data_IF_817162181436
#
_entry.id   IF_817162181436
#
_cell.length_a   1.000
_cell.length_b   1.000
_cell.length_c   1.000
_cell.angle_alpha   90.00
_cell.angle_beta   90.00
_cell.angle_gamma   90.00
#
_symmetry.space_group_name_H-M   'P 1'
#
loop_
_entity.id
_entity.type
_entity.pdbx_description
1 polymer ?
#
# COMPACT_ATOMS: atom_id res chain seq x y z
N UNK A 1 61.00 39.43 31.20
CA UNK A 1 59.68 39.43 31.87
C UNK A 1 58.42 40.90 31.83
N UNK A 2 57.94 41.14 30.71
CA UNK A 2 56.79 41.21 30.73
C UNK A 2 56.26 42.24 31.67
N UNK A 3 56.05 43.64 31.91
CA UNK A 3 55.18 44.63 31.10
C UNK A 3 54.02 44.82 31.58
N UNK A 4 53.52 46.12 32.71
CA UNK A 4 52.18 46.25 32.94
C UNK A 4 51.51 46.68 31.97
N UNK A 5 50.01 46.40 32.04
CA UNK A 5 49.35 47.15 31.54
C UNK A 5 47.81 47.03 31.93
N UNK A 6 47.49 47.88 32.10
CA UNK A 6 46.30 48.77 32.76
C UNK A 6 44.84 48.34 32.08
N UNK A 7 43.85 48.45 32.90
CA UNK A 7 42.47 47.99 32.97
C UNK A 7 41.35 49.11 32.88
N UNK A 8 40.96 49.53 31.75
CA UNK A 8 39.85 50.37 31.72
C UNK A 8 38.95 50.50 31.42
N UNK A 9 37.58 50.96 32.39
CA UNK A 9 36.16 50.87 31.85
C UNK A 9 35.44 51.23 30.79
N UNK A 10 34.77 50.44 29.97
CA UNK A 10 34.11 51.15 29.04
C UNK A 10 32.86 50.40 29.38
N UNK A 11 31.59 51.23 29.29
CA UNK A 11 29.99 50.76 29.69
C UNK A 11 29.61 51.10 28.15
N UNK A 12 29.07 50.26 27.22
CA UNK A 12 28.08 50.61 26.61
C UNK A 12 26.86 50.20 26.52
N UNK A 13 25.64 50.37 26.70
CA UNK A 13 24.59 50.01 26.63
C UNK A 13 24.31 50.07 24.93
N UNK A 14 24.01 48.47 23.96
CA UNK A 14 23.17 48.70 23.09
C UNK A 14 22.07 47.33 23.02
N UNK A 15 20.59 47.73 23.20
CA UNK A 15 19.46 47.48 23.06
C UNK A 15 19.51 46.63 21.67
N UNK A 16 19.55 45.35 21.32
CA UNK A 16 19.20 45.01 20.30
C UNK A 16 17.96 43.74 20.00
N UNK A 17 16.97 43.30 19.96
CA UNK A 17 16.09 42.87 19.82
C UNK A 17 16.29 41.74 18.67
N UNK A 18 16.66 40.41 19.47
CA UNK A 18 16.27 39.53 17.99
C UNK A 18 15.37 38.77 18.39
N UNK A 19 14.67 38.52 17.60
CA UNK A 19 12.87 38.29 16.91
C UNK A 19 13.40 36.93 16.74
N UNK A 20 13.67 35.77 17.48
CA UNK A 20 13.76 34.88 16.80
C UNK A 20 12.49 34.08 16.47
N UNK A 21 12.07 34.19 15.49
CA UNK A 21 11.03 33.82 14.61
C UNK A 21 11.54 32.53 13.54
N UNK A 22 12.36 31.80 14.41
CA UNK A 22 11.80 30.28 13.36
C UNK A 22 10.89 29.93 13.04
N UNK A 23 10.63 29.97 11.54
CA UNK A 23 9.58 29.61 11.17
C UNK A 23 9.13 28.34 12.05
N UNK A 24 8.31 28.14 12.36
CA UNK A 24 7.89 26.61 13.02
C UNK A 24 7.34 26.09 11.42
N UNK A 25 7.78 24.29 11.38
CA UNK A 25 8.18 23.84 10.17
C UNK A 25 6.82 23.46 9.98
N UNK A 26 6.94 24.08 8.17
CA UNK A 26 5.35 24.21 7.69
C UNK A 26 4.85 22.98 7.86
N UNK A 27 3.30 22.78 8.29
CA UNK A 27 2.94 21.44 8.53
C UNK A 27 2.61 21.27 6.99
N UNK A 28 3.34 19.78 7.02
CA UNK A 28 2.77 19.48 5.68
C UNK A 28 1.34 18.94 5.03
N UNK A 29 0.77 19.70 4.29
CA UNK A 29 -0.37 19.40 3.68
C UNK A 29 -0.56 17.85 3.39
N UNK A 30 -1.43 17.07 4.19
CA UNK A 30 -1.43 15.95 3.82
C UNK A 30 -2.42 15.32 2.77
N UNK A 31 -1.58 14.84 1.75
CA UNK A 31 -2.65 14.47 0.36
C UNK A 31 -3.06 13.45 0.47
N UNK A 32 -4.89 13.70 0.10
CA UNK A 32 -5.66 12.54 0.71
C UNK A 32 -6.20 12.16 -0.80
N UNK A 33 -6.51 10.63 -1.40
CA UNK A 33 -7.33 10.51 -2.35
C UNK A 33 -8.38 10.77 -2.50
N UNK A 34 -9.23 11.32 -3.23
CA UNK A 34 -10.56 11.58 -3.55
C UNK A 34 -11.32 11.07 -4.22
N UNK A 35 -11.05 10.56 -5.71
CA UNK A 35 -11.56 9.80 -6.06
C UNK A 35 -10.78 9.31 -7.54
N UNK A 36 -11.04 8.32 -7.56
CA UNK A 36 -10.13 7.79 -9.22
C UNK A 36 -11.43 7.46 -10.18
N UNK A 37 -11.50 8.22 -11.27
CA UNK A 37 -12.36 7.62 -12.35
C UNK A 37 -11.18 6.45 -12.98
N UNK A 38 -12.09 5.70 -13.47
CA UNK A 38 -11.33 4.02 -14.26
C UNK A 38 -12.26 4.03 -15.71
N UNK A 39 -11.38 3.84 -16.85
CA UNK A 39 -12.22 3.42 -17.97
C UNK A 39 -11.52 2.26 -18.54
N UNK A 40 -12.05 0.96 -18.68
CA UNK A 40 -11.92 -0.31 -19.39
C UNK A 40 -11.68 0.56 -21.25
N UNK A 41 -11.05 -0.69 -21.53
CA UNK A 41 -11.24 -0.36 -23.35
C UNK A 41 -12.04 -0.36 -24.57
N UNK A 42 -13.21 -0.74 -23.43
CA UNK A 42 -14.37 -0.53 -24.24
C UNK A 42 -15.26 0.79 -23.84
N UNK A 43 -14.93 1.51 -23.02
CA UNK A 43 -15.06 3.05 -22.76
C UNK A 43 -15.93 3.07 -21.47
N UNK A 44 -16.26 1.82 -21.11
CA UNK A 44 -16.89 1.73 -19.56
C UNK A 44 -16.31 2.36 -18.71
N UNK A 45 -17.28 3.41 -17.91
CA UNK A 45 -16.50 4.70 -16.68
C UNK A 45 -17.10 3.64 -15.33
N UNK A 46 -16.32 3.87 -14.54
CA UNK A 46 -16.31 3.55 -13.26
C UNK A 46 -15.70 4.58 -12.44
N UNK A 47 -16.71 5.19 -11.26
CA UNK A 47 -16.12 6.51 -10.38
C UNK A 47 -16.04 5.52 -8.96
N UNK A 48 -14.57 5.57 -8.21
CA UNK A 48 -14.36 5.10 -7.05
C UNK A 48 -14.58 6.57 -6.08
N UNK A 49 -14.79 6.60 -5.12
CA UNK A 49 -14.97 7.78 -4.07
C UNK A 49 -14.02 6.99 -2.92
N UNK A 50 -13.37 8.01 -2.37
CA UNK A 50 -12.65 7.63 -0.98
C UNK A 50 -12.68 8.10 0.25
N UNK A 51 -13.71 7.21 1.22
CA UNK A 51 -13.85 8.26 1.91
C UNK A 51 -12.86 7.82 3.51
N UNK A 52 -12.80 9.34 4.31
CA UNK A 52 -11.96 9.41 5.31
C UNK A 52 -12.43 9.72 6.95
N UNK A 53 -12.38 9.26 7.79
CA UNK A 53 -12.59 9.44 9.59
C UNK A 53 -10.92 9.79 9.77
N UNK A 54 -10.63 11.69 10.07
CA UNK A 54 -9.73 11.50 10.02
C UNK A 54 -8.54 11.35 9.04
N UNK A 55 -7.56 10.36 9.10
CA UNK A 55 -6.38 10.01 8.26
C UNK A 55 -6.76 8.08 7.71
N UNK A 56 -8.13 7.86 8.23
CA UNK A 56 -8.12 6.21 8.77
C UNK A 56 -8.75 6.56 7.10
N UNK A 57 -8.95 5.45 6.47
CA UNK A 57 -9.87 5.22 4.51
C UNK A 57 -10.94 4.20 5.40
N UNK A 58 -12.19 4.64 5.41
CA UNK A 58 -13.43 3.69 6.24
C UNK A 58 -13.95 3.10 5.36
N UNK A 59 -14.29 3.67 3.73
CA UNK A 59 -15.33 3.06 2.76
C UNK A 59 -13.99 3.32 1.44
N UNK A 60 -14.25 2.64 0.65
CA UNK A 60 -14.31 3.30 -0.91
C UNK A 60 -16.03 2.43 -1.75
N UNK A 61 -16.14 3.47 -2.41
CA UNK A 61 -17.66 3.39 -2.63
C UNK A 61 -18.00 3.91 -4.85
N UNK A 62 -18.00 2.49 -5.15
CA UNK A 62 -17.52 2.74 -6.49
C UNK A 62 -18.98 2.86 -7.24
N UNK A 63 -19.17 3.49 -8.40
CA UNK A 63 -20.23 3.57 -9.17
C UNK A 63 -21.43 2.48 -9.61
N UNK A 64 -20.50 1.28 -9.85
CA UNK A 64 -20.58 0.06 -10.27
C UNK A 64 -21.42 -0.78 -8.99
N UNK A 65 -21.93 -0.29 -7.99
CA UNK A 65 -21.82 -0.54 -7.29
C UNK A 65 -21.14 -1.90 -5.91
N UNK A 66 -19.64 -1.81 -6.82
CA UNK A 66 -18.64 -2.39 -6.03
C UNK A 66 -18.11 -1.48 -4.59
N UNK A 67 -17.97 -2.02 -3.53
CA UNK A 67 -17.19 -1.39 -2.43
C UNK A 67 -16.30 -2.40 -1.40
N UNK A 68 -15.82 -1.18 -0.30
CA UNK A 68 -15.23 -1.81 0.48
C UNK A 68 -15.21 -0.94 1.74
N UNK A 69 -15.06 -1.74 2.51
CA UNK A 69 -15.49 -0.84 4.14
C UNK A 69 -14.21 -1.69 4.73
N UNK A 70 -13.72 -0.80 5.89
CA UNK A 70 -12.74 -0.87 6.59
C UNK A 70 -12.95 -0.95 7.95
N UNK A 71 -12.18 -1.34 8.84
CA UNK A 71 -12.66 -1.74 10.30
C UNK A 71 -11.41 -1.59 10.95
N UNK A 72 -11.25 -0.71 11.89
CA UNK A 72 -9.91 -0.59 12.67
C UNK A 72 -10.05 -1.19 14.26
N UNK A 73 -8.76 -1.26 15.00
CA UNK A 73 -8.80 -1.31 16.45
C UNK A 73 -7.47 -0.19 16.41
N UNK A 74 -7.82 0.85 17.61
CA UNK A 74 -6.83 1.88 17.55
C UNK A 74 -6.30 2.34 16.29
N UNK A 75 -5.31 1.81 16.17
CA UNK A 75 -4.68 3.02 14.43
C UNK A 75 -4.47 1.27 14.19
N UNK A 76 -4.98 0.37 13.89
CA UNK A 76 -4.66 -1.01 13.14
C UNK A 76 -5.64 -1.41 12.19
N UNK A 77 -5.25 -1.24 10.83
CA UNK A 77 -6.73 -1.99 9.96
C UNK A 77 -6.66 -3.37 10.29
N UNK A 78 -8.15 -3.49 11.14
CA UNK A 78 -8.00 -5.22 11.68
C UNK A 78 -9.07 -6.18 10.83
N UNK A 79 -9.81 -5.22 9.51
CA UNK A 79 -9.89 -5.73 8.42
C UNK A 79 -10.95 -5.06 7.61
N UNK A 80 -11.26 -5.69 6.69
CA UNK A 80 -12.01 -5.37 5.12
C UNK A 80 -12.85 -6.23 4.38
N UNK A 81 -14.14 -5.82 4.20
CA UNK A 81 -15.44 -6.31 3.41
C UNK A 81 -15.05 -5.34 2.31
N UNK A 82 -14.86 -6.42 1.10
CA UNK A 82 -15.30 -6.50 -0.03
C UNK A 82 -16.53 -6.45 -0.58
N UNK A 83 -17.06 -5.87 -1.16
CA UNK A 83 -18.37 -5.88 -2.06
C UNK A 83 -18.62 -5.64 -3.52
N UNK A 84 -19.30 -6.91 -4.00
CA UNK A 84 -19.35 -6.33 -5.44
C UNK A 84 -20.73 -6.52 -6.03
N UNK A 85 -21.58 -5.62 -6.41
CA UNK A 85 -23.14 -5.35 -6.51
C UNK A 85 -23.58 -5.75 -5.39
N UNK A 86 -23.23 -4.71 -4.54
CA UNK A 86 -23.75 -4.88 -2.80
C UNK A 86 -24.11 -6.31 -2.27
N UNK A 87 -23.11 -6.92 -2.58
CA UNK A 87 -22.92 -8.67 -2.35
C UNK A 87 -21.50 -9.00 -1.41
N UNK A 88 -21.54 -9.07 -0.58
CA UNK A 88 -20.71 -9.44 0.21
C UNK A 88 -19.89 -10.82 -0.43
N UNK A 89 -18.80 -10.36 -1.17
CA UNK A 89 -17.67 -11.24 -1.51
C UNK A 89 -16.49 -11.59 -1.05
N UNK A 90 -15.66 -10.82 0.16
CA UNK A 90 -15.04 -11.57 1.09
C UNK A 90 -15.19 -10.54 1.81
N UNK A 91 -14.23 -10.94 3.17
CA UNK A 91 -13.89 -10.47 4.47
C UNK A 91 -12.45 -10.89 4.95
N UNK A 92 -11.42 -9.94 5.05
CA UNK A 92 -10.18 -9.85 5.44
C UNK A 92 -10.17 -9.83 6.95
N UNK A 93 -9.70 -10.85 7.71
CA UNK A 93 -9.33 -10.48 8.97
C UNK A 93 -7.56 -9.84 9.11
N UNK A 94 -7.55 -9.31 9.77
CA UNK A 94 -5.90 -9.27 10.01
C UNK A 94 -5.55 -9.35 11.78
N UNK A 95 -4.78 -10.15 11.64
CA UNK A 95 -3.68 -9.95 12.98
C UNK A 95 -2.50 -9.41 13.37
N UNK A 96 -2.22 -8.67 14.21
CA UNK A 96 -0.48 -8.30 14.16
C UNK A 96 0.42 -9.01 15.34
N UNK A 97 1.78 -8.82 15.39
CA UNK A 97 2.27 -9.31 16.24
C UNK A 97 2.77 -7.94 17.23
N UNK A 98 3.39 -8.33 18.30
CA UNK A 98 4.13 -7.30 19.23
C UNK A 98 5.13 -6.55 18.34
N UNK A 99 5.50 -6.54 17.06
CA UNK A 99 6.26 -5.30 16.21
C UNK A 99 5.54 -4.37 15.23
N UNK A 100 3.66 -4.79 15.60
CA UNK A 100 2.78 -3.88 14.84
C UNK A 100 3.34 -4.61 13.74
N UNK A 101 3.43 -5.42 12.84
CA UNK A 101 3.63 -6.19 11.48
C UNK A 101 2.46 -7.62 11.88
N UNK A 102 2.21 -7.21 10.32
CA UNK A 102 0.59 -8.90 9.84
C UNK A 102 1.42 -10.27 10.36
N UNK A 103 1.05 -10.75 11.53
CA UNK A 103 0.77 -11.92 11.85
C UNK A 103 0.49 -12.79 10.85
N UNK A 104 -0.81 -12.33 10.84
CA UNK A 104 -1.83 -13.50 9.95
C UNK A 104 -3.41 -12.78 9.23
N UNK A 105 -3.17 -12.98 7.80
CA UNK A 105 -4.24 -12.62 7.26
C UNK A 105 -5.47 -13.46 7.00
N UNK A 106 -6.66 -13.44 7.28
CA UNK A 106 -7.40 -14.47 7.17
C UNK A 106 -8.49 -14.10 6.23
N UNK A 107 -9.09 -14.38 5.23
CA UNK A 107 -10.00 -14.07 3.96
C UNK A 107 -10.87 -15.28 3.80
N UNK A 108 -12.17 -15.33 4.41
CA UNK A 108 -13.49 -15.18 3.93
C UNK A 108 -14.40 -15.62 2.52
N UNK A 109 -14.11 -16.53 1.72
CA UNK A 109 -15.10 -16.23 0.50
C UNK A 109 -16.51 -16.15 0.42
N UNK A 110 -17.27 -15.44 0.84
CA UNK A 110 -18.47 -15.70 1.05
C UNK A 110 -19.79 -15.72 -0.40
N UNK A 111 -19.46 -15.43 -1.65
CA UNK A 111 -19.92 -15.79 -3.10
C UNK A 111 -19.68 -17.40 -3.68
N UNK A 112 -18.96 -18.19 -2.96
CA UNK A 112 -18.83 -20.05 -3.43
C UNK A 112 -19.44 -21.28 -2.20
N UNK A 113 -20.06 -22.01 -2.58
CA UNK A 113 -20.16 -23.07 -2.22
C UNK A 113 -19.54 -24.45 -2.47
N UNK A 114 -19.44 -25.25 -1.86
CA UNK A 114 -18.91 -24.92 0.00
C UNK A 114 -18.64 -23.53 0.42
N UNK A 115 -18.62 -23.52 1.55
CA UNK A 115 -18.37 -21.98 2.06
C UNK A 115 -16.51 -22.50 2.04
N UNK A 116 -15.62 -21.24 1.87
CA UNK A 116 -14.41 -21.59 1.29
C UNK A 116 -13.55 -20.57 2.32
N UNK A 117 -12.34 -20.61 3.30
CA UNK A 117 -11.36 -19.80 3.81
C UNK A 117 -10.07 -20.15 3.42
N UNK A 118 -9.11 -18.75 3.42
CA UNK A 118 -7.90 -19.45 2.98
C UNK A 118 -7.08 -18.26 4.66
N UNK A 119 -6.38 -19.04 5.38
CA UNK A 119 -5.21 -18.09 6.07
C UNK A 119 -3.77 -17.75 5.40
N UNK A 120 -2.98 -16.83 5.77
CA UNK A 120 -1.60 -16.41 5.44
C UNK A 120 -1.17 -16.02 6.78
N UNK A 121 0.14 -17.09 7.03
CA UNK A 121 0.42 -16.91 8.40
C UNK A 121 1.56 -16.42 7.63
N UNK A 122 2.69 -15.14 8.69
CA UNK A 122 3.83 -14.84 8.01
C UNK A 122 5.03 -14.72 9.17
N UNK A 123 6.01 -15.20 8.56
CA UNK A 123 7.23 -15.39 9.61
C UNK A 123 8.33 -14.29 9.20
N UNK A 124 9.08 -13.30 9.59
CA UNK A 124 9.80 -12.35 9.22
C UNK A 124 11.25 -12.84 9.91
N UNK A 125 11.51 -13.28 8.61
CA UNK A 125 13.22 -13.84 9.37
C UNK A 125 14.73 -12.66 9.03
N UNK A 126 15.37 -13.57 10.23
CA UNK A 126 16.70 -12.79 10.04
C UNK A 126 17.28 -12.34 8.90
N UNK A 127 17.50 -13.05 8.04
CA UNK A 127 18.18 -12.88 6.86
C UNK A 127 16.89 -11.24 6.01
N UNK A 128 16.38 -11.10 6.57
CA UNK A 128 14.93 -10.03 5.91
C UNK A 128 13.98 -10.55 4.76
N UNK A 129 14.24 -12.33 4.76
CA UNK A 129 13.19 -12.74 4.15
C UNK A 129 11.81 -12.50 4.61
N UNK A 130 10.48 -12.89 4.25
CA UNK A 130 9.27 -13.13 4.87
C UNK A 130 8.94 -14.60 4.62
N UNK A 131 8.63 -15.82 5.00
CA UNK A 131 8.02 -16.93 5.34
C UNK A 131 6.49 -16.58 4.78
N UNK A 132 5.49 -16.94 3.84
CA UNK A 132 4.19 -17.05 4.15
C UNK A 132 3.78 -18.79 4.26
N UNK A 133 3.19 -18.96 5.13
CA UNK A 133 2.66 -20.22 5.12
C UNK A 133 1.09 -19.78 4.74
N UNK A 134 -0.06 -20.79 3.70
CA UNK A 134 -1.34 -20.50 3.50
C UNK A 134 -1.45 -21.56 3.46
N UNK A 135 -2.80 -21.51 4.56
CA UNK A 135 -4.05 -22.42 4.57
C UNK A 135 -5.04 -22.40 4.11
N UNK A 136 -5.66 -23.69 3.94
CA UNK A 136 -7.27 -23.40 3.61
C UNK A 136 -8.53 -24.16 4.54
N UNK A 137 -9.39 -23.82 4.23
CA UNK A 137 -10.53 -24.70 5.06
C UNK A 137 -11.63 -23.88 5.15
N UNK A 138 -12.77 -23.77 5.68
CA UNK A 138 -14.16 -23.58 5.90
C UNK A 138 -13.69 -22.07 6.59
N UNK A 139 -14.85 -21.46 7.42
CA UNK A 139 -15.12 -20.29 8.00
C UNK A 139 -14.64 -19.54 9.44
N UNK A 140 -14.73 -21.65 10.28
CA UNK A 140 -13.71 -21.87 11.33
C UNK A 140 -12.95 -22.29 11.42
N UNK A 141 -12.12 -22.98 10.40
CA UNK A 141 -10.95 -23.78 10.57
C UNK A 141 -10.18 -23.65 9.60
N UNK A 142 -8.99 -23.21 9.21
CA UNK A 142 -8.02 -22.79 7.94
C UNK A 142 -6.59 -24.14 8.50
N UNK A 143 -7.16 -25.01 8.52
CA UNK A 143 -5.40 -25.87 9.22
C UNK A 143 -4.99 -26.71 7.98
N UNK A 144 -5.03 -26.70 6.96
CA UNK A 144 -5.05 -27.56 5.55
C UNK A 144 -4.00 -27.01 4.99
N UNK A 145 -2.06 -26.66 5.41
CA UNK A 145 -1.49 -26.19 4.65
C UNK A 145 -1.64 -26.63 2.81
N UNK A 146 -1.58 -25.33 2.14
CA UNK A 146 -2.02 -25.41 0.88
C UNK A 146 -0.66 -25.28 -0.26
N UNK A 147 -0.03 -24.10 0.17
CA UNK A 147 0.96 -23.38 -0.12
C UNK A 147 1.99 -23.06 1.36
N UNK A 148 3.50 -23.22 0.43
CA UNK A 148 4.61 -21.99 1.38
C UNK A 148 5.43 -21.09 0.16
N UNK A 149 5.31 -19.96 0.38
CA UNK A 149 6.15 -18.53 -0.05
C UNK A 149 6.91 -17.91 0.19
N UNK A 150 8.31 -17.84 -0.23
CA UNK A 150 9.49 -17.16 0.58
C UNK A 150 9.21 -15.72 -0.07
N UNK A 151 9.08 -14.74 0.49
CA UNK A 151 9.13 -13.01 -0.24
C UNK A 151 10.66 -12.90 0.21
N UNK A 152 11.14 -12.42 -0.53
CA UNK A 152 12.65 -11.77 -0.49
C UNK A 152 12.37 -10.27 -1.16
N UNK A 153 13.37 -9.78 -1.16
CA UNK A 153 13.27 -7.83 -1.49
C UNK A 153 14.82 -7.93 -1.73
N UNK A 154 15.23 -7.78 -2.73
CA UNK A 154 16.37 -7.99 -4.02
C UNK A 154 16.27 -6.01 -4.07
N UNK A 155 15.71 -5.02 -3.76
CA UNK A 155 15.78 -4.09 -3.93
C UNK A 155 14.58 -2.89 -3.11
N UNK A 156 14.39 -1.86 -2.99
CA UNK A 156 13.98 -0.72 -2.28
C UNK A 156 12.60 -1.24 -3.21
N UNK A 157 12.61 -1.21 -4.38
CA UNK A 157 11.46 -1.72 -5.48
C UNK A 157 11.14 -2.83 -5.99
N UNK A 158 11.83 -3.62 -5.61
CA UNK A 158 11.66 -5.28 -6.27
C UNK A 158 10.94 -6.11 -5.01
N UNK A 159 10.16 -7.26 -5.55
CA UNK A 159 9.90 -7.64 -4.81
C UNK A 159 9.48 -9.17 -5.16
N UNK A 160 10.27 -10.30 -4.72
CA UNK A 160 10.25 -11.70 -5.38
C UNK A 160 9.33 -12.30 -4.36
N UNK A 161 8.68 -13.34 -4.55
CA UNK A 161 7.53 -14.63 -4.44
C UNK A 161 8.09 -15.91 -5.01
N UNK A 162 8.38 -17.01 -4.29
CA UNK A 162 9.32 -17.65 -4.72
C UNK A 162 8.06 -18.73 -3.98
N UNK A 163 6.89 -19.65 -4.34
CA UNK A 163 6.65 -20.15 -4.18
C UNK A 163 7.13 -22.31 -4.55
N UNK A 164 6.71 -22.86 -3.11
CA UNK A 164 7.12 -24.28 -3.38
C UNK A 164 6.49 -24.72 -4.44
N UNK A 165 5.73 -25.16 -4.88
CA UNK A 165 4.72 -25.38 -6.46
C UNK A 165 6.22 -25.33 -7.41
N UNK A 166 7.00 -24.34 -7.21
CA UNK A 166 7.84 -24.11 -8.41
C UNK A 166 7.57 -22.57 -8.73
N UNK A 167 6.64 -21.94 -8.65
CA UNK A 167 6.04 -20.38 -9.64
C UNK A 167 7.05 -18.97 -8.33
N UNK A 168 7.03 -18.49 -9.23
CA UNK A 168 8.53 -17.38 -9.35
C UNK A 168 7.51 -16.08 -10.07
N UNK A 169 7.26 -14.90 -8.98
CA UNK A 169 7.15 -13.64 -9.27
C UNK A 169 7.79 -12.44 -9.16
N UNK A 170 7.84 -12.03 -9.81
CA UNK A 170 8.95 -10.45 -9.38
C UNK A 170 7.97 -9.58 -9.56
N UNK A 171 8.01 -8.64 -8.80
CA UNK A 171 7.06 -7.65 -8.66
C UNK A 171 8.05 -6.25 -8.34
N UNK A 172 7.79 -4.91 -9.52
CA UNK A 172 8.44 -3.86 -9.91
C UNK A 172 8.02 -2.86 -9.46
N UNK A 173 8.01 -1.63 -8.48
CA UNK A 173 7.46 -0.81 -8.41
C UNK A 173 8.32 0.62 -8.94
N UNK A 174 7.59 1.74 -8.85
CA UNK A 174 8.39 2.64 -8.74
C UNK A 174 8.26 3.74 -7.53
N UNK A 175 9.74 4.33 -7.38
CA UNK A 175 9.87 5.19 -5.68
C UNK A 175 9.53 6.23 -5.66
N UNK A 176 7.74 6.53 -6.45
CA UNK A 176 6.69 7.76 -6.62
C UNK A 176 5.89 7.10 -5.18
N UNK A 177 4.57 8.42 -4.97
CA UNK A 177 3.98 8.38 -3.86
C UNK A 177 3.20 7.43 -4.47
N UNK A 178 2.24 6.50 -3.81
CA UNK A 178 1.24 5.86 -4.11
C UNK A 178 0.13 6.63 -3.44
N UNK A 179 -1.11 6.39 -4.03
CA UNK A 179 -2.36 7.24 -4.06
C UNK A 179 -2.72 7.30 -2.19
N UNK A 180 -2.69 6.25 -1.90
CA UNK A 180 -2.79 6.09 -0.61
C UNK A 180 -1.90 5.75 0.52
N UNK A 181 -0.47 6.41 0.36
CA UNK A 181 0.85 7.00 1.10
C UNK A 181 0.23 7.17 2.11
N UNK A 182 -0.83 7.98 2.76
CA UNK A 182 -0.92 8.77 3.76
C UNK A 182 -2.04 7.95 4.17
N UNK A 183 -2.79 7.18 3.93
CA UNK A 183 -3.45 6.24 4.65
C UNK A 183 -2.70 5.59 5.51
N UNK A 184 -3.81 5.12 6.64
CA UNK A 184 -2.81 4.46 7.51
C UNK A 184 -2.38 2.77 6.94
N UNK A 185 -1.72 2.00 7.86
CA UNK A 185 -1.24 0.32 7.37
C UNK A 185 -1.99 0.03 6.07
N UNK A 186 -1.45 0.94 5.19
CA UNK A 186 -1.63 0.21 3.71
C UNK A 186 -0.09 -0.16 2.99
N UNK A 187 0.96 -1.03 4.03
CA UNK A 187 2.26 -1.54 3.54
C UNK A 187 2.37 -2.28 2.46
N UNK A 188 1.22 -2.77 2.29
CA UNK A 188 0.90 -3.62 1.12
C UNK A 188 0.54 -3.18 -0.15
N UNK A 189 0.70 -2.00 -0.11
CA UNK A 189 0.21 -0.67 -1.26
C UNK A 189 0.94 0.19 -0.91
N UNK A 190 2.72 0.11 -0.87
CA UNK A 190 3.18 1.43 -0.55
C UNK A 190 3.67 2.22 -1.93
N UNK A 191 3.55 1.44 -2.84
CA UNK A 191 4.17 1.71 -4.17
C UNK A 191 3.57 1.52 -5.36
N UNK A 192 3.50 2.35 -6.47
CA UNK A 192 2.60 2.14 -7.54
C UNK A 192 3.76 1.03 -8.14
N UNK A 193 3.31 -0.29 -8.38
CA UNK A 193 2.68 -1.27 -9.32
C UNK A 193 3.04 -0.79 -10.63
N UNK A 194 4.67 -1.15 -11.35
CA UNK A 194 5.20 -0.76 -12.65
C UNK A 194 4.68 -2.57 -13.26
N UNK A 195 5.05 -3.65 -12.95
CA UNK A 195 5.10 -4.85 -13.49
C UNK A 195 4.99 -6.07 -12.24
N UNK A 196 4.24 -6.70 -12.77
CA UNK A 196 4.16 -8.24 -12.42
C UNK A 196 4.99 -9.17 -13.47
N UNK A 197 5.62 -9.61 -13.25
CA UNK A 197 6.89 -11.03 -13.77
C UNK A 197 6.66 -12.14 -13.56
N UNK A 198 6.15 -13.26 -14.33
CA UNK A 198 6.18 -14.56 -14.12
C UNK A 198 7.52 -15.21 -14.88
N UNK A 199 8.50 -15.42 -13.64
CA UNK A 199 9.56 -16.13 -14.17
C UNK A 199 10.10 -17.71 -14.04
N UNK A 200 9.10 -18.27 -14.00
CA UNK A 200 8.84 -19.52 -13.39
C UNK A 200 9.44 -20.39 -15.00
N UNK A 201 8.83 -19.99 -16.01
CA UNK A 201 9.53 -20.87 -17.58
C UNK A 201 10.37 -19.81 -17.98
N UNK A 202 11.02 -20.49 -18.99
CA UNK A 202 12.03 -19.82 -19.82
C UNK A 202 11.86 -18.94 -20.39
N UNK A 203 10.02 -18.58 -21.12
CA UNK A 203 9.71 -17.12 -21.44
C UNK A 203 8.96 -17.16 -20.55
N UNK A 204 9.18 -15.59 -19.81
CA UNK A 204 8.50 -15.05 -19.11
C UNK A 204 7.32 -14.27 -19.44
N UNK A 205 6.37 -14.21 -18.63
CA UNK A 205 5.10 -13.92 -18.76
C UNK A 205 4.97 -12.96 -17.85
N UNK A 206 4.68 -11.60 -18.47
CA UNK A 206 4.01 -10.45 -17.58
C UNK A 206 2.62 -10.05 -17.85
N UNK A 207 2.11 -10.11 -16.50
CA UNK A 207 0.85 -10.30 -16.12
C UNK A 207 0.61 -8.90 -16.56
N UNK A 208 1.68 -7.92 -15.76
CA UNK A 208 0.81 -6.32 -15.64
C UNK A 208 2.13 -5.95 -15.85
N UNK A 209 1.75 -4.83 -16.99
CA UNK A 209 2.49 -3.55 -17.30
C UNK A 209 1.87 -2.29 -17.34
N UNK A 210 2.01 -1.57 -16.20
CA UNK A 210 1.32 -0.79 -16.05
C UNK A 210 2.66 1.01 -16.08
N UNK A 211 1.95 2.21 -16.38
CA UNK A 211 2.64 3.11 -16.46
C UNK A 211 1.48 3.97 -15.80
N UNK A 212 2.50 5.54 -15.26
CA UNK A 212 1.77 6.83 -14.30
C UNK A 212 2.41 7.94 -14.52
N UNK A 213 1.62 9.04 -14.37
CA UNK A 213 2.02 10.35 -14.39
C UNK A 213 1.97 11.08 -13.31
N UNK A 214 2.37 11.76 -12.96
CA UNK A 214 2.96 12.43 -11.71
C UNK A 214 2.45 13.83 -11.33
N UNK A 215 2.03 14.25 -10.21
CA UNK A 215 1.87 15.88 -10.05
C UNK A 215 3.21 16.36 -9.63
N UNK A 216 3.86 17.47 -8.96
CA UNK A 216 5.05 17.91 -8.44
C UNK A 216 4.99 17.59 -6.91
N UNK A 217 4.16 16.91 -6.17
CA UNK A 217 4.40 16.20 -5.08
C UNK A 217 4.41 14.22 -5.41
N UNK A 218 4.70 14.15 -6.68
CA UNK A 218 5.53 12.41 -6.61
C UNK A 218 3.69 11.56 -6.52
N UNK A 219 2.65 12.02 -6.41
CA UNK A 219 1.58 11.49 -6.03
C UNK A 219 0.85 11.60 -8.31
N UNK A 220 0.54 10.36 -8.41
CA UNK A 220 0.21 9.90 -9.94
C UNK A 220 -1.39 10.66 -9.99
N UNK A 221 -1.20 11.50 -11.20
CA UNK A 221 -2.60 12.08 -11.81
C UNK A 221 -3.17 10.91 -12.92
N UNK A 222 -2.43 10.19 -13.68
CA UNK A 222 -2.95 9.24 -14.40
C UNK A 222 -2.30 7.76 -13.81
N UNK A 223 -2.78 6.87 -14.59
CA UNK A 223 -2.16 5.69 -14.98
C UNK A 223 -2.76 4.91 -16.00
N UNK A 224 -1.98 4.26 -16.62
CA UNK A 224 -2.58 2.91 -17.86
C UNK A 224 -1.74 1.80 -17.47
N UNK A 225 -3.12 0.94 -16.88
CA UNK A 225 -2.71 -0.41 -16.57
C UNK A 225 -3.31 -1.68 -17.83
N UNK A 226 -2.36 -2.02 -17.93
CA UNK A 226 -2.36 -3.44 -18.90
C UNK A 226 -2.37 -4.18 -18.03
N UNK A 227 -3.27 -5.70 -18.21
CA UNK A 227 -3.20 -6.90 -17.93
C UNK A 227 -3.48 -8.01 -18.75
N UNK A 228 -2.40 -8.99 -18.89
CA UNK A 228 -2.78 -9.93 -19.38
C UNK A 228 -3.29 -11.56 -19.30
N UNK A 229 -4.52 -11.51 -20.29
CA UNK A 229 -5.66 -12.42 -19.57
C UNK A 229 -6.16 -12.97 -21.26
N UNK A 230 -6.19 -14.19 -21.00
CA UNK A 230 -6.71 -15.28 -22.07
C UNK A 230 -5.78 -15.07 -23.08
N UNK A 231 -4.39 -14.58 -22.82
CA UNK A 231 -3.52 -14.75 -24.64
C UNK A 231 -3.43 -13.08 -24.88
N UNK A 232 -4.12 -12.19 -24.26
CA UNK A 232 -4.21 -11.11 -24.86
C UNK A 232 -4.12 -9.57 -23.76
N UNK A 233 -3.25 -8.38 -24.18
CA UNK A 233 -4.15 -7.63 -22.93
C UNK A 233 -4.92 -6.55 -22.73
N UNK A 234 -5.51 -6.49 -21.91
CA UNK A 234 -6.76 -5.57 -21.39
C UNK A 234 -5.77 -4.24 -21.05
N UNK A 235 -6.65 -3.17 -21.11
CA UNK A 235 -6.21 -1.64 -20.91
C UNK A 235 -7.50 -1.33 -19.91
N UNK A 236 -6.78 -0.59 -18.87
CA UNK A 236 -7.47 0.42 -18.24
C UNK A 236 -6.88 1.23 -17.66
N UNK A 237 -7.51 2.87 -18.12
CA UNK A 237 -6.99 3.88 -18.07
C UNK A 237 -7.52 4.66 -16.33
N UNK A 238 -6.75 5.30 -15.92
CA UNK A 238 -7.09 5.63 -14.57
C UNK A 238 -6.60 7.27 -14.63
N UNK A 239 -7.59 8.39 -13.64
CA UNK A 239 -7.25 9.67 -13.56
C UNK A 239 -7.82 9.64 -11.68
N UNK A 240 -6.88 10.32 -10.98
CA UNK A 240 -6.52 10.50 -9.72
C UNK A 240 -6.74 11.73 -9.26
N UNK A 241 -7.56 12.14 -8.13
CA UNK A 241 -8.14 13.22 -7.86
C UNK A 241 -7.99 13.25 -6.26
N UNK A 242 -6.93 14.63 -5.88
CA UNK A 242 -6.79 14.72 -4.23
C UNK A 242 -7.15 15.79 -4.05
N UNK A 243 -7.11 15.89 -2.53
CA UNK A 243 -7.42 17.02 -1.58
C UNK A 243 -6.01 17.13 -0.63
#
# INVERSE_FOLDING_TARGET
>A
MKKLLTLTIALILLTACSSDDSPAPAKETTVSLKKIISTNEDGEIVTSNYNYTDTKLTSVISSDGSSSIYTYTGQQNTGLEDYENYTLRYSYIYEYNDNNKIASKTVLVHNVYPKFAQKDVYTYNEDGTTTIRSYTGDFESQTELSQTTIVSYPSATTIQYQSNDGTKLVYTYDGKNHPLKNVLETDMYAQNLLTVIDITYAEPITYFDNTYTYNSKDYPITSTEKVYVMGEYKTTKRQFFYE
#
